data_IF_747504721601
#
_entry.id   IF_747504721601
#
_cell.length_a   1.000
_cell.length_b   1.000
_cell.length_c   1.000
_cell.angle_alpha   90.00
_cell.angle_beta   90.00
_cell.angle_gamma   90.00
#
_symmetry.space_group_name_H-M   'P 1'
#
loop_
_entity.id
_entity.type
_entity.pdbx_description
1 polymer ?
#
# COMPACT_ATOMS: atom_id res chain seq x y z
N UNK A 1 -15.05 -10.72 25.73
CA UNK A 1 -13.66 -10.92 24.94
C UNK A 1 -12.77 -11.37 25.29
N UNK A 2 -11.97 -12.39 24.83
CA UNK A 2 -10.64 -12.57 24.64
C UNK A 2 -9.84 -11.72 24.40
N UNK A 3 -8.89 -11.26 25.55
CA UNK A 3 -7.78 -10.42 25.41
C UNK A 3 -6.66 -11.15 24.61
N UNK A 4 -6.87 -11.04 23.06
CA UNK A 4 -4.71 -11.62 22.21
C UNK A 4 -4.01 -10.97 22.68
N UNK A 5 -2.86 -11.21 23.08
CA UNK A 5 -1.63 -11.08 23.42
C UNK A 5 -0.32 -10.60 22.17
N UNK A 6 0.02 -9.70 21.59
CA UNK A 6 0.96 -10.10 20.55
C UNK A 6 2.11 -10.88 20.50
N UNK A 7 2.55 -11.41 19.82
CA UNK A 7 3.54 -12.41 19.69
C UNK A 7 4.94 -11.52 19.91
N UNK A 8 6.01 -12.31 20.68
CA UNK A 8 7.40 -11.46 20.37
C UNK A 8 8.04 -11.55 18.86
N UNK A 9 8.46 -10.47 18.54
CA UNK A 9 9.00 -10.47 17.68
C UNK A 9 10.30 -11.74 17.01
N UNK A 10 10.77 -12.48 18.41
CA UNK A 10 11.24 -13.77 18.02
C UNK A 10 10.74 -15.18 17.34
N UNK A 11 9.17 -15.25 17.85
CA UNK A 11 8.11 -16.16 17.38
C UNK A 11 7.64 -15.38 15.93
N UNK A 12 7.82 -14.46 15.67
CA UNK A 12 7.12 -14.05 14.38
C UNK A 12 8.35 -13.93 13.37
N UNK A 13 9.55 -14.32 13.37
CA UNK A 13 10.69 -14.36 12.68
C UNK A 13 10.65 -16.36 11.96
N UNK A 14 10.51 -16.59 13.39
CA UNK A 14 10.51 -18.19 13.31
C UNK A 14 9.61 -18.79 12.62
N UNK A 15 8.33 -18.23 12.30
CA UNK A 15 7.28 -18.57 11.78
C UNK A 15 7.68 -17.86 10.02
N UNK A 16 8.21 -16.77 10.05
CA UNK A 16 8.39 -16.03 8.95
C UNK A 16 9.91 -16.46 7.86
N UNK A 17 11.19 -16.48 8.89
CA UNK A 17 12.74 -17.15 7.84
C UNK A 17 12.52 -17.84 7.27
N UNK A 18 11.52 -19.04 6.85
CA UNK A 18 11.48 -19.80 5.55
C UNK A 18 11.05 -18.94 4.42
N UNK A 19 10.53 -18.40 4.19
CA UNK A 19 9.65 -17.47 3.50
C UNK A 19 11.06 -16.51 2.59
N UNK A 20 10.46 -16.29 1.28
CA UNK A 20 11.73 -15.11 0.56
C UNK A 20 11.67 -13.56 0.92
N UNK A 21 10.06 -13.40 0.97
CA UNK A 21 9.55 -12.01 1.53
C UNK A 21 9.16 -12.29 2.49
N UNK A 22 8.83 -11.65 3.31
CA UNK A 22 7.91 -10.72 4.31
C UNK A 22 7.74 -9.46 4.41
N UNK A 23 5.80 -9.46 4.02
CA UNK A 23 5.34 -8.41 4.13
C UNK A 23 4.48 -7.70 5.42
N UNK A 24 4.97 -6.84 5.51
CA UNK A 24 4.32 -6.36 6.99
C UNK A 24 3.95 -5.05 6.94
N UNK A 25 3.09 -4.78 8.28
CA UNK A 25 2.44 -3.43 8.11
C UNK A 25 2.87 -2.24 8.33
N UNK A 26 3.80 -2.19 9.03
CA UNK A 26 5.06 -0.97 9.47
C UNK A 26 6.14 -1.05 9.64
N UNK A 27 6.97 -0.08 9.38
CA UNK A 27 7.97 0.07 8.94
C UNK A 27 9.42 -0.47 10.25
N UNK A 28 8.75 -0.12 11.37
CA UNK A 28 9.54 -0.64 13.02
C UNK A 28 9.66 -2.23 12.48
N UNK A 29 8.70 -3.02 12.63
CA UNK A 29 7.86 -4.55 11.96
C UNK A 29 8.98 -5.20 11.04
N UNK A 30 8.93 -4.44 10.25
CA UNK A 30 10.03 -4.63 8.82
C UNK A 30 11.78 -4.65 9.89
N UNK A 31 12.02 -3.43 10.23
CA UNK A 31 13.05 -3.05 10.84
C UNK A 31 13.28 -4.22 12.09
N UNK A 32 12.06 -4.63 12.76
CA UNK A 32 12.56 -5.30 14.09
C UNK A 32 12.78 -6.90 13.46
N UNK A 33 11.66 -7.37 12.14
CA UNK A 33 11.87 -8.66 11.76
C UNK A 33 13.64 -8.96 11.04
N UNK A 34 14.14 -7.66 10.13
CA UNK A 34 14.99 -8.10 9.72
C UNK A 34 16.47 -7.64 10.68
N UNK A 35 16.32 -7.35 11.89
CA UNK A 35 17.49 -7.44 12.69
C UNK A 35 17.81 -8.67 13.13
N UNK A 36 17.07 -9.72 13.11
CA UNK A 36 17.19 -11.50 13.33
C UNK A 36 17.31 -12.21 12.35
N UNK A 37 17.56 -11.51 11.22
CA UNK A 37 18.49 -12.41 10.13
C UNK A 37 20.00 -12.61 11.05
N UNK A 38 20.09 -14.37 10.57
CA UNK A 38 21.45 -14.84 10.71
C UNK A 38 22.19 -15.06 10.08
N UNK A 39 21.66 -15.17 8.97
CA UNK A 39 22.47 -15.35 7.24
C UNK A 39 22.00 -14.06 6.45
N UNK A 40 23.16 -14.32 5.29
CA UNK A 40 23.27 -13.17 4.62
C UNK A 40 22.07 -13.41 3.14
N UNK A 41 21.36 -12.18 3.06
CA UNK A 41 19.84 -12.42 2.41
C UNK A 41 19.87 -11.70 1.43
N UNK A 42 19.56 -11.49 0.09
CA UNK A 42 19.73 -10.88 -1.17
C UNK A 42 18.62 -9.78 -1.31
N UNK A 43 18.28 -8.47 -0.94
CA UNK A 43 17.56 -8.03 -1.31
C UNK A 43 16.73 -7.69 0.27
N UNK A 44 15.34 -7.04 0.68
CA UNK A 44 14.85 -7.15 1.72
C UNK A 44 13.98 -8.20 2.07
N UNK A 45 14.07 -8.57 3.51
CA UNK A 45 13.43 -10.07 3.85
C UNK A 45 12.04 -9.83 4.39
N UNK A 46 12.08 -8.66 5.24
CA UNK A 46 10.88 -8.05 5.67
C UNK A 46 10.67 -6.29 5.14
N UNK A 47 9.28 -6.22 4.85
CA UNK A 47 9.28 -4.67 4.17
C UNK A 47 8.06 -4.35 4.21
N UNK A 48 7.23 -3.22 3.69
CA UNK A 48 6.36 -2.79 3.53
C UNK A 48 5.63 -2.82 1.83
N UNK A 49 4.35 -2.78 1.76
CA UNK A 49 4.00 -3.00 0.75
C UNK A 49 4.64 -1.85 -0.20
N UNK A 50 3.74 -0.50 0.33
CA UNK A 50 4.53 0.87 -0.41
C UNK A 50 6.10 0.68 -0.77
N UNK A 51 6.87 0.19 -0.08
CA UNK A 51 8.32 0.51 -0.01
C UNK A 51 8.79 -0.25 -0.95
N UNK A 52 8.31 -1.55 -1.16
CA UNK A 52 8.59 -2.61 -2.16
C UNK A 52 8.04 -2.27 -3.67
N UNK A 53 6.55 -1.82 -3.28
CA UNK A 53 6.49 -0.76 -5.00
C UNK A 53 7.24 0.06 -4.93
N UNK A 54 7.50 1.18 -4.43
CA UNK A 54 7.49 2.60 -5.03
C UNK A 54 9.29 2.52 -5.22
N UNK A 55 9.99 1.79 -4.45
CA UNK A 55 11.58 1.72 -4.41
C UNK A 55 12.39 3.08 -3.69
N UNK A 56 11.86 3.95 -3.67
CA UNK A 56 11.90 5.33 -2.86
C UNK A 56 11.37 6.28 -1.78
N UNK A 57 11.51 6.82 -1.01
CA UNK A 57 10.82 7.55 -0.26
C UNK A 57 9.55 8.33 -0.86
N UNK A 58 8.57 7.73 -0.24
CA UNK A 58 6.58 8.33 -0.68
C UNK A 58 7.21 9.87 -0.44
N UNK A 59 6.37 10.05 -1.94
CA UNK A 59 6.32 11.63 -1.74
C UNK A 59 5.14 12.28 -1.25
N UNK A 60 4.54 13.74 -1.32
CA UNK A 60 3.26 14.25 -0.94
C UNK A 60 2.32 13.86 -2.06
N UNK A 61 1.78 12.83 -2.38
CA UNK A 61 0.73 12.23 -3.31
C UNK A 61 0.22 13.26 -3.50
N UNK A 62 -0.79 13.68 -2.28
CA UNK A 62 -1.97 14.65 -2.23
C UNK A 62 -0.85 15.85 -2.52
N UNK A 63 -0.22 16.75 -2.40
CA UNK A 63 0.24 17.66 -2.92
C UNK A 63 0.82 17.43 -4.36
N UNK A 64 1.58 16.46 -5.01
CA UNK A 64 1.46 16.57 -6.03
C UNK A 64 0.76 16.25 -7.17
N UNK A 65 -1.02 15.48 -6.70
CA UNK A 65 -2.11 15.57 -7.70
C UNK A 65 -2.54 16.75 -7.51
N UNK A 66 -2.63 17.47 -6.33
CA UNK A 66 -3.17 19.03 -6.65
C UNK A 66 -2.78 19.73 -7.38
N UNK A 67 -0.71 20.12 -7.25
CA UNK A 67 -0.36 21.11 -8.45
C UNK A 67 -0.33 20.63 -9.50
N UNK A 68 -0.62 19.36 -10.02
CA UNK A 68 -0.84 18.67 -11.49
C UNK A 68 -2.09 19.52 -12.11
N UNK A 69 -3.06 18.97 -11.02
CA UNK A 69 -4.44 19.47 -11.68
C UNK A 69 -4.76 20.48 -11.69
N UNK A 70 -4.18 21.43 -10.75
CA UNK A 70 -4.31 22.84 -10.90
C UNK A 70 -3.59 23.67 -11.84
N UNK A 71 -2.03 23.27 -12.49
CA UNK A 71 -1.90 23.50 -13.67
C UNK A 71 -2.18 23.43 -15.19
N UNK A 72 -3.02 21.84 -15.08
CA UNK A 72 -3.17 21.42 -16.07
C UNK A 72 -5.15 21.45 -16.70
N UNK A 73 -5.61 21.83 -15.80
CA UNK A 73 -6.97 21.77 -15.72
C UNK A 73 -7.68 23.33 -14.94
N UNK A 74 -9.09 23.45 -15.48
CA UNK A 74 -9.61 24.75 -15.31
C UNK A 74 -10.17 24.58 -13.59
N UNK A 75 -9.94 23.51 -12.83
CA UNK A 75 -10.58 23.52 -11.80
C UNK A 75 -10.24 24.35 -11.06
N UNK A 76 -11.28 24.84 -9.88
CA UNK A 76 -10.33 25.70 -8.81
C UNK A 76 -10.08 25.20 -7.79
N UNK A 77 -9.42 25.54 -6.76
CA UNK A 77 -8.55 24.52 -5.61
C UNK A 77 -9.65 24.45 -4.70
N UNK A 78 -10.75 24.47 -4.60
CA UNK A 78 -11.79 23.93 -3.15
C UNK A 78 -12.03 22.29 -3.89
N UNK A 79 -12.17 22.81 -5.39
CA UNK A 79 -13.08 21.36 -6.06
C UNK A 79 -11.70 20.36 -5.97
N UNK A 80 -10.71 20.65 -6.76
CA UNK A 80 -9.34 19.81 -6.75
C UNK A 80 -9.19 20.10 -5.47
N UNK A 81 -8.79 20.38 -4.12
CA UNK A 81 -8.61 19.66 -2.59
C UNK A 81 -9.50 18.45 -1.84
N UNK A 82 -10.94 18.81 -2.88
CA UNK A 82 -11.96 17.87 -2.40
C UNK A 82 -11.79 16.70 -3.39
N UNK A 83 -11.71 16.98 -4.51
CA UNK A 83 -11.43 15.33 -5.46
C UNK A 83 -10.19 14.48 -5.16
N UNK A 84 -9.41 15.41 -5.12
CA UNK A 84 -7.82 14.93 -4.77
C UNK A 84 -7.58 13.87 -3.67
N UNK A 85 -8.73 14.47 -2.41
CA UNK A 85 -8.60 13.96 -1.04
C UNK A 85 -9.44 12.62 -1.14
N UNK A 86 -10.41 13.19 -1.61
CA UNK A 86 -11.53 11.42 -1.95
C UNK A 86 -11.47 10.26 -2.63
N UNK A 87 -10.25 10.79 -3.84
CA UNK A 87 -9.90 10.11 -4.79
C UNK A 87 -8.69 9.30 -4.46
N UNK A 88 -7.51 9.83 -3.61
CA UNK A 88 -7.20 9.02 -2.67
C UNK A 88 -6.90 7.92 -1.81
N UNK A 89 -7.73 8.86 -0.61
CA UNK A 89 -8.82 7.96 0.21
C UNK A 89 -9.74 6.57 -0.45
N UNK A 90 -10.30 6.94 -1.16
CA UNK A 90 -11.02 5.66 -1.64
C UNK A 90 -10.12 4.40 -2.38
N UNK A 91 -8.91 4.84 -3.04
CA UNK A 91 -8.03 4.01 -3.82
C UNK A 91 -7.30 3.31 -2.86
N UNK A 92 -6.76 3.83 -1.34
CA UNK A 92 -6.57 3.32 -0.11
C UNK A 92 -7.43 1.98 -0.07
N UNK A 93 -8.75 2.06 -0.04
CA UNK A 93 -9.32 1.06 0.68
C UNK A 93 -10.60 0.05 -0.31
N UNK A 94 -9.88 0.42 -1.90
CA UNK A 94 -10.72 0.03 -2.53
C UNK A 94 -9.76 -0.75 -4.06
N UNK A 95 -8.41 0.08 -4.04
CA UNK A 95 -7.60 -0.50 -4.91
C UNK A 95 -7.84 -0.06 -5.99
N UNK A 96 -8.26 0.59 -6.46
CA UNK A 96 -8.37 1.65 -7.77
C UNK A 96 -8.79 3.39 -7.88
N UNK A 97 -7.96 4.21 -8.04
CA UNK A 97 -8.44 5.19 -8.51
C UNK A 97 -9.94 5.53 -8.93
N UNK A 98 -10.72 4.85 -9.47
CA UNK A 98 -11.36 5.21 -10.31
C UNK A 98 -12.81 4.70 -9.44
N UNK A 99 -12.90 4.03 -8.13
CA UNK A 99 -13.79 3.63 -7.54
C UNK A 99 -14.45 4.77 -6.75
N UNK A 100 -14.19 5.66 -6.48
CA UNK A 100 -14.60 7.11 -6.20
C UNK A 100 -16.25 7.51 -6.56
N UNK A 101 -15.85 7.12 -7.85
CA UNK A 101 -17.11 7.32 -9.11
C UNK A 101 -18.37 6.26 -8.80
N UNK A 102 -18.02 5.08 -8.58
CA UNK A 102 -19.30 4.67 -8.16
C UNK A 102 -20.11 4.67 -6.91
N UNK A 103 -19.47 5.94 -5.88
CA UNK A 103 -20.31 7.10 -5.24
C UNK A 103 -21.28 7.99 -5.96
N UNK A 104 -22.31 8.16 -5.90
CA UNK A 104 -22.76 9.24 -6.95
C UNK A 104 -22.99 10.93 -6.36
N UNK A 105 -22.26 10.58 -5.15
CA UNK A 105 -22.31 12.41 -4.64
C UNK A 105 -20.87 13.05 -4.91
N UNK A 106 -19.55 11.70 -5.52
CA UNK A 106 -18.75 12.11 -5.51
C UNK A 106 -18.50 12.00 -7.34
N UNK A 107 -19.19 11.64 -7.68
CA UNK A 107 -19.16 10.83 -9.39
C UNK A 107 -19.56 12.66 -9.65
N UNK A 108 -18.71 13.56 -9.65
CA UNK A 108 -18.74 15.58 -10.37
C UNK A 108 -18.00 15.22 -11.54
N UNK A 109 -18.13 16.10 -12.32
CA UNK A 109 -17.51 16.21 -13.45
C UNK A 109 -16.03 16.49 -13.02
N UNK A 110 -15.48 17.16 -12.27
CA UNK A 110 -14.52 17.38 -11.52
C UNK A 110 -13.82 16.38 -10.87
N UNK A 111 -14.66 15.23 -10.47
CA UNK A 111 -13.97 14.44 -9.68
C UNK A 111 -13.43 13.47 -11.20
N UNK A 112 -14.27 12.87 -12.00
CA UNK A 112 -13.77 12.55 -13.20
C UNK A 112 -12.69 13.06 -14.03
N UNK A 113 -12.51 14.80 -14.07
CA UNK A 113 -11.44 15.35 -14.53
C UNK A 113 -9.83 14.65 -13.52
N UNK A 114 -10.60 14.70 -12.52
CA UNK A 114 -9.26 14.72 -11.59
C UNK A 114 -8.76 13.37 -11.76
N UNK A 115 -9.54 11.90 -11.56
CA UNK A 115 -9.39 10.81 -11.60
C UNK A 115 -8.44 10.58 -13.35
N UNK A 116 -9.09 10.99 -14.48
CA UNK A 116 -8.28 10.97 -15.23
C UNK A 116 -7.14 11.38 -15.23
N UNK A 117 -6.72 12.87 -14.51
CA UNK A 117 -5.14 13.31 -14.50
C UNK A 117 -4.35 12.41 -13.37
N UNK A 118 -5.09 11.96 -12.43
CA UNK A 118 -4.27 11.45 -11.01
C UNK A 118 -3.76 9.47 -11.73
N UNK A 119 -4.83 8.94 -12.43
CA UNK A 119 -4.27 8.00 -13.06
C UNK A 119 -2.91 8.11 -14.18
N UNK A 120 -2.80 8.97 -14.61
CA UNK A 120 -1.66 9.04 -15.48
C UNK A 120 -0.39 9.13 -14.40
N UNK A 121 -0.30 9.93 -13.62
CA UNK A 121 0.70 10.04 -12.89
C UNK A 121 1.85 9.00 -12.33
N UNK A 122 2.47 8.98 -12.13
CA UNK A 122 3.70 8.45 -11.73
C UNK A 122 3.52 8.12 -9.93
N UNK A 123 2.42 8.14 -9.34
CA UNK A 123 2.49 8.01 -8.26
C UNK A 123 2.73 7.02 -6.88
N UNK A 124 2.75 7.07 -5.58
CA UNK A 124 2.71 5.35 -5.13
C UNK A 124 1.72 4.96 -5.05
N UNK A 125 0.43 5.18 -4.91
CA UNK A 125 -0.91 4.25 -5.08
C UNK A 125 -0.73 3.69 -6.80
N UNK A 126 -0.47 4.50 -7.82
CA UNK A 126 -0.20 3.68 -9.32
C UNK A 126 1.12 3.04 -9.28
N UNK A 127 2.23 3.18 -9.19
CA UNK A 127 3.18 1.77 -8.75
C UNK A 127 2.05 0.85 -8.08
N UNK A 128 1.72 0.66 -6.70
CA UNK A 128 1.45 -0.11 -6.05
C UNK A 128 0.02 -0.99 -6.70
N UNK A 129 -0.33 -0.01 -7.85
CA UNK A 129 -1.48 -0.43 -8.55
C UNK A 129 -0.80 -1.26 -9.78
N UNK A 130 0.17 -1.11 -10.48
CA UNK A 130 1.04 -2.18 -11.26
C UNK A 130 1.76 -2.84 -10.84
N UNK A 131 2.15 -2.89 -9.75
CA UNK A 131 3.25 -4.07 -8.91
C UNK A 131 2.60 -5.10 -8.77
N UNK A 132 3.72 -6.07 -9.37
CA UNK A 132 3.20 -7.40 -8.73
C UNK A 132 4.33 -7.99 -8.53
N UNK A 133 4.24 -9.10 -6.92
CA UNK A 133 5.19 -10.09 -6.66
C UNK A 133 5.53 -11.01 -7.68
N UNK A 134 6.58 -11.99 -8.53
CA UNK A 134 7.20 -12.85 -8.48
C UNK A 134 5.98 -13.81 -8.13
N UNK A 135 5.41 -14.84 -8.72
CA UNK A 135 4.47 -15.52 -8.54
C UNK A 135 5.63 -16.79 -8.01
N UNK A 136 6.67 -17.05 -8.28
CA UNK A 136 8.10 -18.16 -8.10
C UNK A 136 8.57 -17.70 -6.35
N UNK A 137 8.18 -16.55 -5.84
CA UNK A 137 8.31 -15.67 -4.63
C UNK A 137 7.37 -16.35 -3.38
N UNK A 138 8.19 -17.23 -2.34
CA UNK A 138 7.56 -17.56 -1.12
C UNK A 138 7.41 -16.23 -0.40
N UNK A 139 6.16 -16.09 -0.07
CA UNK A 139 5.96 -15.04 0.23
C UNK A 139 4.73 -15.03 2.07
N UNK A 140 5.36 -14.31 2.90
CA UNK A 140 4.96 -14.53 3.94
C UNK A 140 4.28 -12.77 4.41
N UNK A 141 2.82 -13.28 4.71
CA UNK A 141 2.52 -11.22 4.87
C UNK A 141 1.67 -11.92 6.50
N UNK A 142 2.92 -10.62 7.26
CA UNK A 142 2.22 -10.81 8.69
C UNK A 142 1.18 -9.33 9.10
N UNK A 143 0.13 -9.88 9.52
CA UNK A 143 -0.98 -8.60 9.90
C UNK A 143 -2.14 -8.51 8.49
N UNK A 144 -1.91 -9.38 7.49
CA UNK A 144 -2.89 -9.17 6.88
C UNK A 144 -4.20 -8.46 6.65
N UNK A 145 -4.60 -8.10 7.74
CA UNK A 145 -6.26 -7.44 8.50
C UNK A 145 -5.64 -5.67 7.87
N UNK A 146 -4.00 -5.27 8.65
CA UNK A 146 -4.27 -4.23 8.83
C UNK A 146 -3.31 -3.52 7.90
N UNK A 147 -2.76 -4.10 6.72
CA UNK A 147 -2.91 -3.95 5.10
C UNK A 147 -3.90 -3.14 4.98
N UNK A 148 -3.90 -2.03 3.76
CA UNK A 148 -5.27 -2.00 2.90
C UNK A 148 -5.53 -2.50 1.58
N UNK A 149 -6.62 -2.29 1.04
CA UNK A 149 -6.95 -3.14 -0.25
C UNK A 149 -5.90 -2.93 -1.09
N UNK A 150 -5.46 -1.81 -1.04
CA UNK A 150 -4.32 -1.33 -1.71
C UNK A 150 -3.03 -2.14 -2.00
N UNK A 151 -2.54 -2.08 -0.39
CA UNK A 151 -1.38 -3.17 -0.02
C UNK A 151 -1.67 -4.16 -0.32
N UNK A 152 -2.67 -5.22 -0.44
CA UNK A 152 -2.85 -6.22 -0.65
C UNK A 152 -3.38 -7.05 -2.39
N UNK A 153 -2.99 -5.83 -3.18
CA UNK A 153 -3.30 -5.73 -4.69
C UNK A 153 -1.79 -6.19 -4.93
N UNK A 154 -1.10 -6.36 -4.52
CA UNK A 154 0.76 -6.60 -4.72
C UNK A 154 0.66 -8.24 -4.54
N UNK A 155 -0.23 -8.84 -3.88
CA UNK A 155 0.20 -10.34 -3.22
C UNK A 155 -0.04 -10.89 -4.78
N UNK A 156 0.93 -12.37 -4.68
CA UNK A 156 0.91 -13.06 -5.55
C UNK A 156 -0.29 -13.96 -5.12
N UNK A 157 -0.46 -14.98 -6.21
CA UNK A 157 -1.62 -16.20 -5.70
C UNK A 157 -1.80 -16.89 -5.27
N UNK A 158 -0.21 -17.11 -4.67
CA UNK A 158 -0.19 -17.81 -3.66
C UNK A 158 0.99 -17.23 -1.87
N UNK A 159 0.54 -16.92 -0.97
CA UNK A 159 0.95 -16.38 -0.16
C UNK A 159 0.59 -17.33 1.85
N UNK A 160 1.08 -16.99 2.34
CA UNK A 160 0.61 -17.45 3.97
C UNK A 160 0.63 -16.28 4.65
N UNK A 161 -0.70 -16.53 5.38
CA UNK A 161 -1.02 -15.18 6.42
C UNK A 161 -0.20 -15.31 7.95
N UNK A 162 0.30 -14.95 8.59
CA UNK A 162 1.04 -14.77 9.76
C UNK A 162 0.61 -13.78 10.69
N UNK A 163 -0.68 -14.26 11.81
CA UNK A 163 -1.11 -13.63 12.60
C UNK A 163 0.22 -12.73 13.85
N UNK A 164 0.23 -11.73 14.06
CA UNK A 164 1.04 -11.03 14.75
C UNK A 164 0.26 -11.22 16.56
N UNK A 165 -0.54 -12.02 16.48
CA UNK A 165 -0.93 -11.95 18.11
C UNK A 165 -1.43 -13.77 17.89
N UNK A 166 -1.75 -13.82 19.39
CA UNK A 166 -1.88 -15.17 20.12
C UNK A 166 -2.81 -14.87 21.01
#
# INVERSE_FOLDING_TARGET
MSITRAKSIDSLYEECKDFDLVLVPDAPMASALNRRLDQPHFGPFAITPRRLAARRREQAEDRLAFLEIIETTDLNWKETSYAVGNILQCWEYQGTAEAVLDYDQFATMATHTAVDCIADMDTTSTRLTEYSIDADTSVAVVGFKQLTELERSILPPDYETVDPFT
#
